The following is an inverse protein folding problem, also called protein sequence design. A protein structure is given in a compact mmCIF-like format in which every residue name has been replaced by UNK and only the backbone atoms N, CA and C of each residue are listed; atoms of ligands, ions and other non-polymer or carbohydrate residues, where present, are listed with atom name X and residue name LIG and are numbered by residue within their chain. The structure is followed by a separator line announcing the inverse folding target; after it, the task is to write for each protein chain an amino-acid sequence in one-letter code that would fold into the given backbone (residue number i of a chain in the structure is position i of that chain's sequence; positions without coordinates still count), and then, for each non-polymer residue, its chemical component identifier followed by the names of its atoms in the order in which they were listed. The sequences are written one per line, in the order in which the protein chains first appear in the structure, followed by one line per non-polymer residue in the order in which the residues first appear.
data_IF_008009677746
#
_entry.id   IF_008009677746
#
_cell.length_a   1.000
_cell.length_b   1.000
_cell.length_c   1.000
_cell.angle_alpha   90.00
_cell.angle_beta   90.00
_cell.angle_gamma   90.00
#
_symmetry.space_group_name_H-M   'P 1'
#
loop_
_entity.id
_entity.type
_entity.pdbx_description
1 polymer ?
#
# COMPACT_ATOMS: atom_id res chain seq x y z
N UNK A 1 19.22 -15.93 28.36
CA UNK A 1 18.20 -14.92 27.69
C UNK A 1 18.55 -13.21 28.56
N UNK A 2 18.87 -12.41 27.93
CA UNK A 2 19.93 -11.22 28.31
C UNK A 2 18.59 -10.26 29.38
N UNK A 3 18.83 -9.25 29.94
CA UNK A 3 17.50 -8.29 30.79
C UNK A 3 16.95 -7.60 29.85
N UNK A 4 17.49 -7.02 28.56
CA UNK A 4 16.66 -6.40 27.38
C UNK A 4 15.40 -7.56 27.03
N UNK A 5 15.68 -9.12 26.85
CA UNK A 5 14.99 -9.57 26.07
C UNK A 5 13.70 -9.68 27.31
N UNK A 6 13.85 -9.97 28.36
CA UNK A 6 12.74 -9.84 29.73
C UNK A 6 11.79 -9.01 29.66
N UNK A 7 12.65 -7.62 29.38
CA UNK A 7 12.03 -6.21 29.40
C UNK A 7 10.72 -6.17 28.05
N UNK A 8 11.75 -6.64 26.87
CA UNK A 8 10.66 -6.52 25.79
C UNK A 8 9.39 -7.67 25.89
N UNK A 9 9.52 -8.72 26.26
CA UNK A 9 8.78 -9.28 26.89
C UNK A 9 7.92 -9.30 27.31
N UNK A 10 7.60 -8.31 28.22
CA UNK A 10 6.97 -7.37 29.43
C UNK A 10 6.21 -6.64 28.01
N UNK A 11 6.59 -5.86 27.76
CA UNK A 11 5.78 -5.20 26.56
C UNK A 11 4.99 -6.10 25.42
N UNK A 12 5.65 -7.24 24.71
CA UNK A 12 5.04 -8.25 24.31
C UNK A 12 3.75 -8.91 24.44
N UNK A 13 3.64 -9.56 25.79
CA UNK A 13 2.46 -9.84 26.46
C UNK A 13 1.44 -8.61 26.89
N UNK A 14 1.72 -7.33 27.09
CA UNK A 14 0.96 -6.44 26.80
C UNK A 14 0.54 -6.75 25.29
N UNK A 15 1.14 -6.35 24.55
CA UNK A 15 0.40 -5.97 23.04
C UNK A 15 0.03 -7.28 22.62
N UNK A 16 0.02 -8.25 22.80
CA UNK A 16 -1.29 -9.81 22.88
C UNK A 16 -2.33 -9.48 23.58
N UNK A 17 -2.22 -8.93 24.55
CA UNK A 17 -3.36 -8.68 25.74
C UNK A 17 -4.14 -7.70 24.64
N UNK A 18 -3.77 -6.50 24.41
CA UNK A 18 -4.40 -5.33 24.13
C UNK A 18 -4.82 -6.25 22.17
N UNK A 19 -4.46 -7.05 21.57
CA UNK A 19 -4.92 -7.05 20.22
C UNK A 19 -6.00 -8.93 20.59
N UNK A 20 -5.96 -9.36 21.42
CA UNK A 20 -7.09 -10.08 21.92
C UNK A 20 -8.26 -9.27 22.50
N UNK A 21 -8.18 -8.26 23.06
CA UNK A 21 -9.55 -7.00 23.40
C UNK A 21 -9.77 -6.41 22.81
N UNK A 22 -9.11 -6.22 21.18
CA UNK A 22 -9.36 -5.58 19.94
C UNK A 22 -9.18 -4.45 20.60
N UNK A 23 -7.92 -4.07 21.11
CA UNK A 23 -7.03 -2.69 21.42
C UNK A 23 -6.41 -2.32 20.72
N UNK A 24 -6.33 -1.15 19.98
CA UNK A 24 -5.56 -0.45 18.86
C UNK A 24 -4.10 -0.07 19.18
N UNK A 25 -3.88 -1.07 19.85
CA UNK A 25 -2.04 -0.55 19.99
C UNK A 25 -1.03 -1.06 18.84
N UNK A 26 -0.40 -0.04 17.96
CA UNK A 26 0.65 -0.34 17.43
C UNK A 26 1.76 -1.00 18.01
N UNK A 27 2.21 -1.72 17.38
CA UNK A 27 3.75 -2.47 18.22
C UNK A 27 5.36 -1.18 17.81
N UNK A 28 5.13 -0.29 17.17
CA UNK A 28 5.50 0.97 17.26
C UNK A 28 5.79 1.62 18.72
N UNK A 29 4.02 1.71 18.85
CA UNK A 29 4.07 2.55 20.72
C UNK A 29 4.77 1.93 21.14
N UNK A 30 4.42 0.37 21.57
CA UNK A 30 5.44 -0.38 22.65
C UNK A 30 6.86 -0.32 22.24
N UNK A 31 7.30 -0.21 21.54
CA UNK A 31 8.75 0.09 20.79
C UNK A 31 9.30 1.26 21.48
N UNK A 32 8.19 2.60 21.39
CA UNK A 32 8.58 3.87 21.29
C UNK A 32 8.81 3.80 23.37
N UNK A 33 7.41 2.98 24.02
CA UNK A 33 7.80 3.16 25.07
C UNK A 33 8.56 2.40 26.13
N UNK A 34 9.30 1.73 25.35
CA UNK A 34 10.06 0.71 26.06
C UNK A 34 11.69 1.15 25.54
N UNK A 35 11.72 2.11 24.58
CA UNK A 35 13.32 2.79 23.93
C UNK A 35 13.60 1.44 23.29
N UNK A 36 12.86 0.78 22.50
CA UNK A 36 13.27 -0.69 22.02
C UNK A 36 13.43 -0.66 20.14
N UNK A 37 13.94 -1.13 19.18
CA UNK A 37 13.74 -0.86 17.83
C UNK A 37 12.87 -2.21 17.54
N UNK A 38 11.83 -1.45 16.46
CA UNK A 38 10.54 -2.80 16.44
C UNK A 38 11.12 -3.74 15.42
N UNK A 39 12.04 -4.32 15.48
CA UNK A 39 13.00 -5.50 14.66
C UNK A 39 13.20 -5.93 15.72
N UNK A 40 13.84 -5.57 16.65
CA UNK A 40 13.92 -6.96 18.11
C UNK A 40 12.35 -7.15 18.87
N UNK A 41 11.67 -6.25 18.98
CA UNK A 41 10.54 -6.02 19.21
C UNK A 41 9.42 -7.29 18.64
N UNK A 42 9.79 -7.11 17.46
CA UNK A 42 8.96 -8.21 16.28
C UNK A 42 9.81 -9.27 16.43
N UNK A 43 11.40 -9.72 16.68
CA UNK A 43 11.32 -11.05 16.85
C UNK A 43 11.23 -11.68 18.42
N UNK A 44 11.07 -11.22 19.74
CA UNK A 44 10.54 -11.40 20.54
C UNK A 44 8.88 -11.83 20.37
N UNK A 45 8.64 -10.99 20.01
CA UNK A 45 6.38 -11.12 19.76
C UNK A 45 6.54 -12.50 19.42
N UNK A 46 7.36 -13.10 17.93
CA UNK A 46 7.03 -13.50 17.37
C UNK A 46 7.56 -15.25 17.61
N UNK A 47 8.33 -15.07 18.68
CA UNK A 47 8.93 -16.02 19.53
C UNK A 47 8.18 -16.37 20.37
N UNK A 48 6.98 -15.42 21.52
CA UNK A 48 6.07 -15.10 22.42
C UNK A 48 5.22 -15.88 21.72
N UNK A 49 4.50 -15.53 20.43
CA UNK A 49 3.26 -16.24 19.95
C UNK A 49 3.60 -17.28 19.57
N UNK A 50 4.39 -18.01 19.11
CA UNK A 50 4.68 -19.56 18.79
C UNK A 50 4.87 -20.38 20.00
N UNK A 51 5.65 -19.82 21.36
CA UNK A 51 5.71 -20.73 21.82
C UNK A 51 4.69 -20.59 22.60
N UNK A 52 3.88 -19.89 22.78
CA UNK A 52 2.66 -19.86 23.52
C UNK A 52 1.24 -20.45 22.52
N UNK A 53 1.63 -20.25 21.18
CA UNK A 53 0.41 -21.23 20.32
C UNK A 53 -0.74 -19.97 20.07
N UNK A 54 -0.40 -18.92 20.11
CA UNK A 54 -1.53 -17.51 20.49
C UNK A 54 -1.58 -17.29 18.58
N UNK A 55 -3.25 -17.70 18.89
CA UNK A 55 -3.40 -17.06 17.35
C UNK A 55 -3.30 -15.73 17.10
N UNK A 56 -2.72 -15.04 16.53
CA UNK A 56 -2.28 -13.66 16.04
C UNK A 56 -4.05 -12.46 15.51
N UNK A 57 -4.31 -12.32 16.38
CA UNK A 57 -5.25 -11.28 15.89
C UNK A 57 -4.87 -10.05 15.60
N UNK A 58 -5.04 -9.25 14.46
CA UNK A 58 -4.37 -8.60 13.90
C UNK A 58 -5.40 -7.01 14.20
N UNK A 59 -4.83 -6.11 14.64
CA UNK A 59 -5.62 -5.21 14.97
C UNK A 59 -6.55 -4.79 13.58
N UNK A 60 -7.81 -4.47 13.35
CA UNK A 60 -8.35 -3.30 12.16
C UNK A 60 -7.43 -2.21 12.06
N UNK A 61 -7.71 -1.86 10.83
CA UNK A 61 -7.40 -0.79 10.76
C UNK A 61 -8.22 0.55 11.03
N UNK A 62 -9.26 -0.02 10.92
CA UNK A 62 -10.59 0.89 11.62
C UNK A 62 -10.77 1.14 12.62
N UNK A 63 -9.73 0.22 13.56
CA UNK A 63 -10.35 0.14 15.19
C UNK A 63 -8.73 1.50 15.67
N UNK A 64 -8.44 1.65 14.83
CA UNK A 64 -6.89 2.92 15.00
C UNK A 64 -7.76 4.08 14.70
N UNK A 65 -8.60 3.96 13.97
CA UNK A 65 -9.35 5.28 13.06
C UNK A 65 -9.91 6.68 14.20
N UNK A 66 -10.63 6.01 14.93
CA UNK A 66 -11.36 6.62 15.73
C UNK A 66 -10.34 7.76 16.63
N UNK A 67 -9.72 6.89 17.89
CA UNK A 67 -8.54 7.37 18.31
C UNK A 67 -7.43 8.36 17.29
N UNK A 68 -7.03 8.06 16.28
CA UNK A 68 -5.71 8.75 15.45
C UNK A 68 -6.95 9.87 14.85
N UNK A 69 -8.24 9.84 14.55
CA UNK A 69 -8.88 11.50 14.09
C UNK A 69 -8.77 11.92 15.43
N UNK A 70 -8.69 11.62 16.67
CA UNK A 70 -8.98 12.43 17.35
C UNK A 70 -7.78 13.25 18.49
N UNK A 71 -6.48 12.52 17.62
CA UNK A 71 -5.11 13.28 17.99
C UNK A 71 -5.02 14.62 16.88
N UNK A 72 -5.94 14.78 16.05
CA UNK A 72 -5.64 16.02 15.37
C UNK A 72 -6.91 16.81 15.60
N UNK A 73 -5.78 18.27 16.08
CA UNK A 73 -6.49 19.28 16.69
C UNK A 73 -7.10 20.25 15.44
N UNK A 74 -7.86 19.56 15.29
CA UNK A 74 -9.23 19.98 13.74
C UNK A 74 -10.33 20.53 14.48
N UNK A 75 -10.72 20.54 15.42
CA UNK A 75 -11.85 21.04 16.38
C UNK A 75 -12.57 22.67 16.11
N UNK A 76 -13.45 22.22 15.79
CA UNK A 76 -14.46 24.18 15.64
C UNK A 76 -13.75 25.24 15.98
N UNK A 77 -13.48 25.03 17.76
CA UNK A 77 -12.86 25.99 18.85
C UNK A 77 -11.52 25.98 18.08
N UNK A 78 -10.68 25.52 17.23
CA UNK A 78 -9.52 25.75 17.24
C UNK A 78 -8.60 26.75 16.42
N UNK A 79 -9.68 26.14 15.13
CA UNK A 79 -9.31 27.17 13.41
C UNK A 79 -10.59 26.91 12.94
N UNK A 80 -11.21 28.63 12.57
CA UNK A 80 -12.55 27.86 11.73
C UNK A 80 -12.98 27.83 10.69
N UNK A 81 -11.86 28.25 9.74
CA UNK A 81 -12.09 27.89 8.02
C UNK A 81 -11.55 26.70 7.98
N UNK A 82 -10.82 25.90 8.78
CA UNK A 82 -10.15 24.79 8.83
C UNK A 82 -10.69 23.34 9.61
N UNK A 83 -11.85 23.60 10.02
CA UNK A 83 -12.30 22.72 11.10
C UNK A 83 -13.12 21.87 10.56
N UNK A 84 -13.07 20.55 10.93
CA UNK A 84 -14.02 19.47 10.96
C UNK A 84 -14.05 19.04 12.26
N UNK A 85 -14.98 18.61 12.96
CA UNK A 85 -15.46 17.50 13.62
C UNK A 85 -14.55 16.31 13.17
N UNK A 86 -14.29 15.50 14.43
CA UNK A 86 -13.77 14.09 14.41
C UNK A 86 -14.54 13.16 14.02
N UNK A 87 -15.81 13.13 14.32
CA UNK A 87 -16.42 11.77 13.69
C UNK A 87 -16.65 12.24 12.40
N UNK A 88 -16.35 13.55 11.55
CA UNK A 88 -17.20 13.71 9.73
C UNK A 88 -15.99 13.00 9.27
N UNK A 89 -14.54 13.47 10.15
CA UNK A 89 -13.37 12.70 9.32
C UNK A 89 -13.77 11.41 9.55
N UNK A 90 -13.57 10.98 10.80
CA UNK A 90 -13.98 9.37 10.90
C UNK A 90 -14.84 8.88 9.98
N UNK A 91 -15.66 9.38 9.91
CA UNK A 91 -17.12 8.56 8.60
C UNK A 91 -16.26 8.60 7.16
N UNK A 92 -15.82 9.54 7.23
CA UNK A 92 -14.99 9.92 5.46
C UNK A 92 -13.90 9.08 5.14
N UNK A 93 -13.14 8.85 6.23
CA UNK A 93 -11.63 8.37 6.80
C UNK A 93 -11.93 6.58 6.07
N UNK A 94 -12.93 6.16 6.86
CA UNK A 94 -13.93 4.90 7.05
C UNK A 94 -13.88 4.37 5.65
N UNK A 95 -14.94 4.97 5.01
CA UNK A 95 -15.40 4.99 3.74
C UNK A 95 -14.65 5.05 2.91
N UNK A 96 -13.43 5.73 3.06
CA UNK A 96 -11.78 5.85 1.92
C UNK A 96 -11.20 4.61 1.86
N UNK A 97 -10.59 4.11 3.37
CA UNK A 97 -10.34 3.10 4.35
C UNK A 97 -10.56 1.39 3.84
N UNK A 98 -12.25 1.87 3.50
CA UNK A 98 -12.92 0.36 3.13
C UNK A 98 -12.54 0.74 1.24
N UNK A 99 -12.85 1.26 0.46
CA UNK A 99 -12.49 1.26 -0.66
C UNK A 99 -11.01 0.87 -0.82
N UNK A 100 -9.73 1.25 0.06
CA UNK A 100 -8.67 1.52 -0.10
C UNK A 100 -8.36 -0.21 0.03
N UNK A 101 -9.14 -0.81 0.71
CA UNK A 101 -9.63 -2.31 1.19
C UNK A 101 -9.86 -3.12 0.02
N UNK A 102 -10.89 -2.59 -0.50
CA UNK A 102 -11.51 -3.54 -2.08
C UNK A 102 -10.49 -2.76 -3.18
N UNK A 103 -9.91 -1.93 -3.17
CA UNK A 103 -8.64 -2.01 -4.36
C UNK A 103 -7.41 -2.22 -4.33
N UNK A 104 -6.73 -3.22 -3.12
CA UNK A 104 -5.89 -3.80 -2.39
C UNK A 104 -4.59 -3.05 -1.75
N UNK A 105 -5.38 -1.85 -1.50
CA UNK A 105 -4.16 -0.82 -0.49
C UNK A 105 -4.04 -1.24 0.45
N UNK A 106 -4.54 -1.58 1.31
CA UNK A 106 -4.52 -2.02 2.86
C UNK A 106 -3.59 -3.05 3.02
N UNK A 107 -3.75 -4.22 1.92
CA UNK A 107 -2.94 -5.56 2.29
C UNK A 107 -1.24 -5.65 2.42
N UNK A 108 -1.31 -6.16 3.58
CA UNK A 108 0.65 -6.08 3.62
C UNK A 108 1.34 -5.28 3.91
N UNK A 109 0.68 -4.10 3.95
CA UNK A 109 1.08 -2.79 4.18
C UNK A 109 1.06 -2.36 5.77
N UNK A 110 1.76 -1.02 6.31
CA UNK A 110 2.06 -0.63 7.50
C UNK A 110 0.74 0.47 7.37
N UNK A 111 -0.03 0.50 9.23
CA UNK A 111 -1.28 1.09 8.71
C UNK A 111 -1.30 2.41 8.99
N UNK A 112 -0.63 3.15 9.83
CA UNK A 112 -0.21 4.69 9.82
C UNK A 112 -0.34 5.12 8.52
N UNK A 113 0.79 5.22 7.97
CA UNK A 113 0.36 5.94 6.80
C UNK A 113 -0.28 5.84 5.80
N UNK A 114 -1.45 4.90 5.29
CA UNK A 114 -2.32 4.70 5.12
C UNK A 114 -3.95 5.52 6.14
N UNK A 115 -3.92 5.50 7.02
CA UNK A 115 -4.52 6.24 8.50
C UNK A 115 -4.11 8.10 7.85
N UNK A 116 -2.85 8.42 7.36
CA UNK A 116 -2.76 9.54 7.62
C UNK A 116 -3.15 10.53 6.19
N UNK A 117 -3.17 9.27 4.89
CA UNK A 117 -3.33 9.43 3.61
C UNK A 117 -4.87 9.50 3.80
N UNK A 118 -5.73 8.69 4.29
CA UNK A 118 -7.15 8.90 4.37
C UNK A 118 -7.66 9.66 5.28
N UNK A 119 -7.06 10.17 6.47
CA UNK A 119 -7.41 11.36 7.16
C UNK A 119 -7.22 12.75 6.07
N UNK A 120 -6.10 12.94 5.40
CA UNK A 120 -5.96 14.10 4.78
C UNK A 120 -7.08 14.25 3.70
N UNK A 121 -7.16 12.63 2.60
CA UNK A 121 -8.11 13.09 1.67
C UNK A 121 -9.34 13.40 1.88
N UNK A 122 -9.84 12.98 3.03
CA UNK A 122 -11.10 13.19 4.29
C UNK A 122 -11.45 14.52 4.25
N UNK A 123 -10.56 15.36 4.41
CA UNK A 123 -10.34 16.13 5.45
C UNK A 123 -10.08 17.44 3.76
N UNK A 124 -9.77 16.93 3.23
CA UNK A 124 -9.61 17.96 1.93
C UNK A 124 -11.16 17.89 0.86
N UNK A 125 -11.81 16.68 1.16
CA UNK A 125 -12.83 16.26 0.31
C UNK A 125 -14.20 16.92 1.07
N UNK A 126 -13.53 17.27 2.28
CA UNK A 126 -14.95 17.49 3.26
C UNK A 126 -15.23 19.96 2.75
N UNK A 127 -14.45 20.31 2.36
CA UNK A 127 -14.23 21.13 1.73
C UNK A 127 -13.23 21.13 1.13
N UNK A 128 -13.43 21.26 -0.39
CA UNK A 128 -12.44 20.99 -1.57
C UNK A 128 -11.68 22.27 -2.10
N UNK A 129 -12.82 23.13 -2.25
CA UNK A 129 -12.37 24.92 -2.47
C UNK A 129 -11.55 25.51 -1.99
N UNK A 130 -11.49 25.14 -0.75
CA UNK A 130 -10.76 25.56 0.26
C UNK A 130 -9.47 24.93 0.87
N UNK A 131 -9.40 23.39 0.39
CA UNK A 131 -8.91 22.55 1.16
C UNK A 131 -7.48 21.77 0.31
N UNK A 132 -8.05 21.91 -1.06
CA UNK A 132 -7.24 21.22 -2.11
C UNK A 132 -5.57 22.07 -2.35
N UNK A 133 -6.05 23.35 -1.87
CA UNK A 133 -4.47 24.11 -2.35
C UNK A 133 -3.21 23.60 -1.53
N UNK A 134 -3.40 23.31 0.08
CA UNK A 134 -2.80 22.78 1.22
C UNK A 134 -2.59 21.35 0.80
N UNK A 135 -0.76 21.32 0.71
CA UNK A 135 0.15 19.81 0.65
C UNK A 135 -0.35 19.22 2.21
N UNK A 136 0.29 18.30 2.38
CA UNK A 136 0.11 17.02 3.36
C UNK A 136 0.60 17.40 4.77
N UNK A 137 2.22 18.24 4.31
CA UNK A 137 2.63 18.62 5.16
C UNK A 137 2.49 19.91 5.71
N UNK A 138 1.47 20.76 5.23
CA UNK A 138 0.65 21.71 5.69
C UNK A 138 -0.24 21.70 6.58
N UNK A 139 -0.99 20.43 6.02
CA UNK A 139 -2.50 20.22 6.98
C UNK A 139 -1.95 19.39 7.99
N UNK A 140 -0.61 18.68 7.65
CA UNK A 140 -0.18 17.93 9.77
C UNK A 140 0.18 19.32 10.62
N UNK A 141 0.98 20.23 10.27
CA UNK A 141 1.23 21.30 10.61
C UNK A 141 -0.35 22.02 11.19
N UNK A 142 -1.31 22.12 10.55
CA UNK A 142 -2.34 22.59 10.65
C UNK A 142 -3.08 21.73 11.53
N UNK A 143 -3.75 20.71 11.70
CA UNK A 143 -4.03 19.82 12.71
C UNK A 143 -2.74 19.62 14.12
N UNK A 144 -1.77 20.11 13.79
CA UNK A 144 -0.62 19.68 15.10
C UNK A 144 -0.34 18.48 15.35
N UNK A 145 -0.37 17.79 14.42
CA UNK A 145 0.21 16.45 14.62
C UNK A 145 1.37 16.20 14.67
N UNK A 146 1.70 14.89 15.81
CA UNK A 146 2.76 14.66 15.86
C UNK A 146 4.15 14.42 15.44
N UNK A 147 4.94 15.83 15.02
CA UNK A 147 6.29 15.75 13.97
C UNK A 147 6.99 14.50 13.69
N UNK A 148 7.42 13.84 15.08
CA UNK A 148 8.00 12.62 14.74
C UNK A 148 7.32 11.88 13.79
N UNK A 149 5.94 11.48 14.53
CA UNK A 149 4.76 10.40 13.35
C UNK A 149 5.11 10.48 12.13
N UNK A 150 4.55 11.65 11.89
CA UNK A 150 4.29 11.57 9.98
C UNK A 150 5.68 12.43 9.00
N UNK A 151 7.12 12.76 9.49
CA UNK A 151 8.20 13.13 8.93
C UNK A 151 8.59 11.56 8.57
N UNK A 152 8.57 10.82 9.66
CA UNK A 152 9.00 9.23 9.32
C UNK A 152 8.65 8.38 7.98
N UNK A 153 7.13 8.74 8.28
CA UNK A 153 6.85 8.01 7.40
C UNK A 153 5.86 8.62 5.99
N UNK A 154 6.63 10.13 5.87
CA UNK A 154 6.31 10.55 4.86
C UNK A 154 6.14 10.05 3.34
N UNK A 155 7.34 9.54 3.07
CA UNK A 155 7.48 9.32 1.76
C UNK A 155 6.41 7.86 1.19
N UNK A 156 6.26 6.94 2.71
CA UNK A 156 4.99 6.15 2.52
C UNK A 156 3.77 6.53 2.23
N UNK A 157 3.33 7.63 3.43
CA UNK A 157 2.10 9.17 3.02
C UNK A 157 1.66 9.27 1.36
N UNK A 158 3.10 9.71 0.77
CA UNK A 158 2.94 10.56 -0.51
C UNK A 158 2.64 8.93 -1.03
N UNK A 159 3.10 7.89 -0.93
CA UNK A 159 2.81 6.91 -1.98
C UNK A 159 1.47 6.11 -1.75
N UNK A 160 0.70 6.22 -0.72
CA UNK A 160 -0.28 5.51 -0.28
C UNK A 160 -1.55 6.73 -1.13
N UNK A 161 -1.50 8.02 -1.04
CA UNK A 161 -1.86 9.14 -1.65
C UNK A 161 -2.20 8.73 -3.21
N UNK A 162 -1.25 9.24 -3.49
CA UNK A 162 -1.25 8.60 -4.95
C UNK A 162 -2.16 7.40 -5.57
N UNK A 163 -1.82 6.32 -5.00
CA UNK A 163 -2.65 5.24 -5.33
C UNK A 163 -3.82 5.40 -4.78
N UNK A 164 -4.21 6.06 -3.77
CA UNK A 164 -5.56 6.14 -3.36
C UNK A 164 -6.19 7.28 -4.55
N UNK A 165 -5.32 8.52 -4.78
CA UNK A 165 -6.07 9.35 -5.99
C UNK A 165 -6.25 8.31 -7.27
N UNK A 166 -5.10 7.78 -7.54
CA UNK A 166 -5.55 6.74 -9.10
C UNK A 166 -6.57 5.93 -8.94
N UNK A 167 -7.03 5.38 -7.73
CA UNK A 167 -8.11 4.40 -7.50
C UNK A 167 -9.17 5.62 -7.95
N UNK A 168 -9.15 6.85 -7.31
CA UNK A 168 -10.57 8.01 -7.11
C UNK A 168 -10.61 8.06 -8.66
N UNK A 169 -9.29 8.08 -9.49
CA UNK A 169 -9.27 8.81 -10.78
C UNK A 169 -10.41 7.80 -11.91
N UNK A 170 -9.84 6.28 -11.01
CA UNK A 170 -10.23 5.03 -12.41
C UNK A 170 -12.03 5.27 -12.15
N UNK A 171 -12.72 5.26 -10.84
CA UNK A 171 -13.66 5.17 -10.32
C UNK A 171 -14.30 6.68 -10.57
N UNK A 172 -14.12 7.65 -10.59
CA UNK A 172 -14.27 8.98 -11.40
C UNK A 172 -14.84 9.36 -12.45
N UNK A 173 -13.98 8.60 -13.66
CA UNK A 173 -14.12 8.64 -15.11
C UNK A 173 -15.71 7.19 -15.17
N UNK A 174 -16.15 6.78 -14.60
CA UNK A 174 -17.38 6.13 -14.54
C UNK A 174 -18.35 6.75 -13.78
N UNK A 175 -18.26 7.77 -13.56
CA UNK A 175 -19.41 8.62 -13.09
C UNK A 175 -20.49 9.24 -14.52
N UNK A 176 -21.55 8.81 -14.28
CA UNK A 176 -22.22 9.02 -15.23
C UNK A 176 -22.15 10.87 -16.26
N UNK A 177 -22.52 11.59 -15.41
CA UNK A 177 -22.76 12.68 -15.72
C UNK A 177 -21.06 13.06 -16.42
N UNK A 178 -20.13 12.62 -16.09
CA UNK A 178 -18.86 13.29 -16.70
C UNK A 178 -18.66 12.65 -18.18
N UNK A 179 -19.66 11.87 -18.40
CA UNK A 179 -19.53 11.27 -20.33
C UNK A 179 -17.91 10.86 -20.14
N UNK A 180 -16.69 10.82 -19.73
CA UNK A 180 -16.07 10.54 -20.59
C UNK A 180 -14.87 11.70 -20.38
N UNK A 181 -14.94 12.79 -19.84
CA UNK A 181 -14.02 13.79 -18.90
C UNK A 181 -12.86 13.57 -18.42
N UNK A 182 -11.97 14.46 -18.54
CA UNK A 182 -10.42 13.73 -17.90
C UNK A 182 -11.00 14.11 -16.26
N UNK A 183 -10.40 13.44 -15.43
CA UNK A 183 -10.34 12.87 -13.96
C UNK A 183 -8.99 12.70 -13.58
N UNK A 184 -8.20 13.78 -12.92
CA UNK A 184 -7.12 14.10 -13.09
C UNK A 184 -7.13 13.90 -11.35
N UNK A 185 -5.63 13.29 -10.94
CA UNK A 185 -5.90 13.04 -9.48
C UNK A 185 -5.46 14.59 -8.42
N UNK A 186 -5.55 15.15 -8.83
CA UNK A 186 -5.12 16.84 -8.70
C UNK A 186 -6.43 17.54 -8.00
N UNK A 187 -7.81 17.06 -9.39
CA UNK A 187 -9.42 17.74 -8.82
C UNK A 187 -9.99 16.58 -8.60
N UNK A 188 -9.68 15.40 -8.34
CA UNK A 188 -10.74 14.00 -8.18
C UNK A 188 -11.06 14.48 -6.71
N UNK A 189 -10.23 14.75 -5.66
CA UNK A 189 -10.83 15.06 -4.43
C UNK A 189 -12.38 15.65 -4.22
N UNK A 190 -12.68 16.83 -5.20
CA UNK A 190 -14.00 17.36 -5.68
C UNK A 190 -15.23 16.53 -5.58
N UNK A 191 -14.93 15.19 -6.25
CA UNK A 191 -16.11 14.09 -6.85
C UNK A 191 -15.69 12.69 -5.70
N UNK A 192 -14.93 13.28 -4.81
CA UNK A 192 -14.84 11.63 -3.71
C UNK A 192 -16.37 11.50 -3.01
N UNK A 193 -17.18 12.40 -2.40
CA UNK A 193 -18.64 12.22 -2.12
C UNK A 193 -19.22 11.49 -2.67
N UNK A 194 -19.07 11.74 -4.17
CA UNK A 194 -20.44 11.11 -5.04
C UNK A 194 -19.68 9.46 -5.20
N UNK A 195 -18.45 9.21 -5.51
CA UNK A 195 -17.53 8.42 -5.56
C UNK A 195 -17.85 7.48 -4.26
N UNK A 196 -17.77 7.61 -3.27
CA UNK A 196 -17.92 6.78 -1.60
C UNK A 196 -19.45 6.57 -1.75
N UNK A 197 -20.43 7.37 -1.85
CA UNK A 197 -21.73 6.97 -1.91
C UNK A 197 -22.09 6.38 -3.32
N UNK A 198 -21.32 5.93 -4.37
CA UNK A 198 -21.72 5.16 -5.25
C UNK A 198 -20.58 3.88 -5.62
N UNK A 199 -19.51 3.44 -4.49
CA UNK A 199 -18.15 3.21 -4.75
C UNK A 199 -18.57 1.40 -4.92
N UNK A 200 -19.43 0.64 -4.63
CA UNK A 200 -19.58 -0.51 -4.97
C UNK A 200 -19.96 -0.98 -6.63
N UNK A 201 -21.35 0.10 -6.87
CA UNK A 201 -21.51 -0.16 -8.47
C UNK A 201 -20.28 0.39 -9.20
N UNK A 202 -19.73 1.71 -8.69
CA UNK A 202 -18.65 2.29 -9.42
C UNK A 202 -17.41 1.37 -9.88
N UNK A 203 -16.82 0.08 -8.31
CA UNK A 203 -16.12 -0.59 -8.77
C UNK A 203 -16.58 -1.68 -9.74
N UNK A 204 -17.69 -2.29 -9.27
CA UNK A 204 -18.30 -3.89 -10.28
C UNK A 204 -18.04 -2.46 -11.91
N UNK A 205 -18.36 -1.50 -12.43
CA UNK A 205 -18.51 -1.19 -13.56
C UNK A 205 -16.87 -0.45 -14.35
N UNK A 206 -16.16 -0.21 -13.55
CA UNK A 206 -15.24 -0.07 -13.73
C UNK A 206 -14.58 -1.07 -13.78
N UNK A 207 -14.95 -2.15 -13.45
CA UNK A 207 -13.39 -3.61 -13.50
C UNK A 207 -14.47 -4.29 -15.02
N UNK A 208 -15.54 -3.91 -14.78
CA UNK A 208 -16.28 -4.53 -16.66
C UNK A 208 -16.04 -3.47 -17.46
N UNK A 209 -15.77 -2.90 -17.54
CA UNK A 209 -15.69 -1.48 -18.62
C UNK A 209 -13.56 -1.96 -19.08
N UNK A 210 -13.24 -2.13 -18.23
CA UNK A 210 -11.99 -2.66 -18.37
C UNK A 210 -11.03 -3.93 -18.72
N UNK A 211 -12.47 -4.85 -18.51
CA UNK A 211 -12.62 -6.17 -18.71
C UNK A 211 -13.28 -6.39 -20.56
N UNK A 212 -13.90 -5.70 -20.93
CA UNK A 212 -14.52 -4.98 -22.11
C UNK A 212 -13.50 -4.68 -23.09
N UNK A 213 -12.65 -3.55 -22.59
CA UNK A 213 -11.59 -2.69 -23.18
C UNK A 213 -10.40 -3.77 -23.96
N UNK A 214 -10.44 -4.91 -22.69
CA UNK A 214 -9.04 -5.54 -23.09
C UNK A 214 -9.17 -6.85 -24.05
N UNK A 215 -10.62 -7.11 -24.16
CA UNK A 215 -11.23 -7.80 -25.25
C UNK A 215 -11.02 -7.34 -26.37
N UNK A 216 -11.77 -6.19 -26.47
CA UNK A 216 -11.29 -5.52 -27.90
C UNK A 216 -10.31 -5.06 -28.33
N UNK A 217 -9.19 -4.98 -27.37
CA UNK A 217 -7.82 -4.58 -28.23
C UNK A 217 -6.97 -6.18 -28.23
N UNK A 218 -7.15 -7.18 -27.77
CA UNK A 218 -7.35 -8.86 -28.35
C UNK A 218 -7.77 -8.75 -29.39
N UNK A 219 -8.68 -8.82 -29.85
CA UNK A 219 -9.50 -8.68 -31.06
C UNK A 219 -9.29 -7.87 -32.34
N UNK A 220 -8.69 -7.14 -32.47
CA UNK A 220 -7.80 -6.24 -32.99
C UNK A 220 -6.41 -6.85 -33.30
N UNK A 221 -6.00 -7.41 -32.63
CA UNK A 221 -4.21 -7.81 -32.61
C UNK A 221 -4.18 -8.74 -33.88
N UNK A 222 -5.60 -9.74 -33.70
CA UNK A 222 -5.65 -10.96 -34.15
C UNK A 222 -5.95 -11.24 -35.78
N UNK A 223 -6.72 -9.54 -36.09
CA UNK A 223 -6.83 -9.50 -37.33
C UNK A 223 -6.02 -9.08 -38.38
N UNK A 224 -5.19 -8.69 -38.12
CA UNK A 224 -3.78 -7.89 -38.65
C UNK A 224 -2.80 -8.85 -39.81
N UNK A 225 -2.52 -10.22 -39.15
CA UNK A 225 -1.64 -11.27 -39.39
C UNK A 225 -2.33 -11.67 -40.74
N UNK A 226 -1.75 -11.06 -41.78
CA UNK A 226 -1.48 -11.67 -43.05
C UNK A 226 -0.45 -13.01 -43.00
N UNK A 227 -0.57 -14.14 -43.68
CA UNK A 227 0.41 -15.30 -43.48
C UNK A 227 1.42 -14.55 -44.54
N UNK A 228 2.77 -14.19 -44.36
CA UNK A 228 3.51 -14.11 -44.38
C UNK A 228 4.95 -14.96 -43.79
N UNK A 229 5.40 -16.14 -44.84
CA UNK A 229 6.55 -16.85 -44.49
C UNK A 229 7.85 -15.96 -44.21
N UNK A 230 8.35 -15.87 -43.19
CA UNK A 230 9.81 -15.73 -42.76
C UNK A 230 10.24 -16.78 -41.35
N UNK A 231 11.69 -16.84 -41.25
CA UNK A 231 11.23 -17.64 -40.24
C UNK A 231 12.41 -17.10 -38.93
N UNK A 232 12.57 -17.16 -37.84
CA UNK A 232 13.04 -16.51 -36.75
C UNK A 232 12.80 -15.37 -35.94
N UNK A 233 12.16 -15.54 -34.74
CA UNK A 233 13.28 -15.58 -33.49
C UNK A 233 11.92 -15.29 -32.17
N UNK A 234 11.64 -16.24 -31.87
CA UNK A 234 10.89 -16.40 -30.50
C UNK A 234 11.75 -15.74 -29.33
N UNK A 235 11.11 -14.56 -29.18
CA UNK A 235 11.39 -14.00 -27.72
C UNK A 235 10.51 -14.58 -26.73
N UNK A 236 10.90 -14.94 -25.34
CA UNK A 236 9.94 -15.39 -24.66
C UNK A 236 9.43 -14.15 -23.89
N UNK A 237 8.23 -13.91 -24.26
CA UNK A 237 7.65 -12.88 -22.93
C UNK A 237 7.31 -13.65 -21.64
N UNK A 238 7.57 -12.76 -20.78
CA UNK A 238 7.67 -13.35 -19.42
C UNK A 238 6.29 -13.67 -19.39
N UNK A 239 5.61 -14.59 -18.77
CA UNK A 239 4.61 -15.38 -18.31
C UNK A 239 4.47 -14.88 -16.76
N UNK A 240 3.55 -13.38 -17.17
CA UNK A 240 3.00 -13.06 -16.26
C UNK A 240 1.51 -14.14 -16.18
N UNK A 241 0.84 -14.82 -15.12
CA UNK A 241 0.00 -15.40 -15.24
C UNK A 241 -1.26 -14.52 -16.02
N UNK A 242 -1.62 -14.57 -17.29
CA UNK A 242 -2.76 -13.95 -18.31
C UNK A 242 -4.18 -13.38 -17.14
N UNK A 243 -4.48 -14.19 -16.16
CA UNK A 243 -5.63 -13.68 -14.98
C UNK A 243 -5.06 -12.64 -14.34
N UNK A 244 -3.59 -12.65 -14.21
CA UNK A 244 -3.61 -11.10 -12.95
C UNK A 244 -3.53 -10.11 -14.19
N UNK A 245 -3.05 -10.25 -15.28
CA UNK A 245 -3.03 -8.99 -15.93
C UNK A 245 -4.73 -8.69 -16.53
N UNK A 246 -5.65 -9.28 -16.18
CA UNK A 246 -7.09 -8.71 -16.65
C UNK A 246 -7.95 -8.02 -15.53
N UNK A 247 -7.26 -7.94 -14.19
CA UNK A 247 -7.80 -7.27 -13.04
C UNK A 247 -6.95 -5.83 -13.07
N UNK A 248 -8.18 -4.83 -12.98
CA UNK A 248 -8.32 -3.48 -13.15
C UNK A 248 -7.77 -2.59 -11.89
N UNK A 249 -8.09 -3.36 -10.40
CA UNK A 249 -7.47 -3.13 -9.05
C UNK A 249 -6.34 -4.44 -8.67
N UNK A 250 -5.25 -4.02 -9.33
CA UNK A 250 -4.17 -4.89 -8.74
C UNK A 250 -3.82 -4.84 -7.44
N UNK A 251 -2.99 -5.32 -6.43
CA UNK A 251 -1.99 -4.94 -5.55
C UNK A 251 -0.82 -4.01 -6.24
N UNK A 252 -0.25 -2.78 -5.60
CA UNK A 252 0.61 -1.97 -6.32
C UNK A 252 1.89 -2.83 -6.68
N UNK A 253 2.30 -3.71 -5.75
CA UNK A 253 3.69 -4.71 -5.83
C UNK A 253 3.69 -5.34 -7.01
N UNK A 254 2.52 -5.94 -7.67
CA UNK A 254 2.14 -6.82 -9.20
C UNK A 254 2.68 -6.13 -10.15
N UNK A 255 2.42 -4.31 -10.16
CA UNK A 255 2.60 -3.70 -11.08
C UNK A 255 3.99 -3.29 -11.01
N UNK A 256 4.85 -3.12 -10.32
CA UNK A 256 6.46 -3.06 -10.15
C UNK A 256 6.63 -4.47 -11.04
N UNK A 257 7.17 -4.74 -11.94
CA UNK A 257 7.89 -5.49 -12.91
C UNK A 257 9.50 -5.62 -12.36
N UNK A 258 9.99 -6.03 -11.27
CA UNK A 258 11.14 -6.15 -11.37
C UNK A 258 11.85 -7.08 -11.62
N UNK A 259 13.00 -7.34 -12.44
CA UNK A 259 14.23 -7.99 -12.76
C UNK A 259 14.19 -8.57 -13.69
N UNK A 260 14.81 -8.81 -14.56
CA UNK A 260 15.28 -9.99 -15.45
C UNK A 260 15.88 -11.30 -14.60
N UNK A 261 15.15 -11.80 -14.71
CA UNK A 261 15.94 -13.30 -14.08
C UNK A 261 16.36 -13.26 -15.42
N UNK A 262 18.34 -13.45 -15.33
CA UNK A 262 18.84 -14.34 -16.01
C UNK A 262 18.27 -15.28 -16.42
N UNK A 263 18.04 -15.77 -17.33
CA UNK A 263 17.37 -17.31 -17.24
C UNK A 263 18.38 -18.28 -16.49
N UNK A 264 18.23 -18.54 -15.61
CA UNK A 264 19.42 -19.38 -15.09
C UNK A 264 19.79 -20.86 -16.30
N UNK A 265 21.41 -20.35 -16.20
CA UNK A 265 21.56 -21.59 -17.20
C UNK A 265 21.42 -23.12 -16.73
N UNK A 266 20.82 -23.96 -17.35
CA UNK A 266 21.07 -25.24 -16.98
C UNK A 266 22.21 -26.10 -16.55
N UNK A 267 22.22 -26.31 -14.80
CA UNK A 267 23.19 -26.35 -14.37
C UNK A 267 23.74 -27.63 -14.64
N UNK A 268 24.33 -28.36 -15.28
CA UNK A 268 24.94 -29.55 -15.38
C UNK A 268 26.39 -29.66 -14.87
N UNK A 269 26.38 -29.07 -13.42
CA UNK A 269 27.10 -29.42 -12.44
C UNK A 269 26.60 -30.82 -11.66
N UNK A 270 27.43 -31.80 -11.92
CA UNK A 270 27.78 -32.72 -10.93
C UNK A 270 28.65 -33.05 -9.93
N UNK A 271 29.77 -32.03 -9.99
CA UNK A 271 30.69 -31.63 -8.60
C UNK A 271 31.85 -32.45 -8.65
N UNK A 272 31.71 -33.07 -9.56
CA UNK A 272 32.80 -34.55 -10.09
C UNK A 272 33.67 -33.88 -11.27
N UNK A 273 33.20 -33.01 -11.90
CA UNK A 273 34.00 -33.03 -13.40
C UNK A 273 35.42 -32.61 -12.54
N UNK A 274 36.52 -32.49 -13.62
CA UNK A 274 37.59 -32.13 -14.11
C UNK A 274 38.29 -31.09 -14.00
N UNK A 275 39.06 -30.13 -12.98
CA UNK A 275 38.83 -29.00 -12.43
C UNK A 275 40.56 -28.79 -13.54
N UNK A 276 40.83 -27.98 -14.25
CA UNK A 276 42.20 -27.76 -15.13
C UNK A 276 43.29 -27.15 -14.63
N UNK A 277 44.45 -27.15 -14.53
CA UNK A 277 45.44 -26.33 -13.76
C UNK A 277 45.33 -25.46 -14.19
N UNK A 278 45.20 -24.60 -15.05
CA UNK A 278 44.75 -23.49 -16.14
C UNK A 278 43.46 -23.48 -15.85
N UNK A 279 42.73 -23.50 -15.23
CA UNK A 279 41.75 -23.02 -13.97
C UNK A 279 42.03 -22.35 -13.10
N UNK A 280 42.69 -23.27 -12.07
CA UNK A 280 43.84 -22.78 -10.98
C UNK A 280 44.06 -21.87 -10.86
N UNK A 281 44.98 -21.70 -12.56
CA UNK A 281 46.33 -20.95 -12.56
C UNK A 281 45.45 -19.30 -12.87
N UNK A 282 44.35 -19.06 -13.39
CA UNK A 282 44.00 -18.14 -12.96
C UNK A 282 43.87 -17.42 -12.09
N UNK A 283 43.46 -17.79 -10.96
CA UNK A 283 43.57 -17.54 -9.60
C UNK A 283 45.06 -17.56 -8.68
N UNK A 284 46.06 -17.70 -9.47
CA UNK A 284 47.02 -17.62 -9.12
C UNK A 284 48.01 -16.51 -9.62
N UNK A 285 48.07 -14.99 -8.63
CA UNK A 285 48.87 -14.10 -9.05
C UNK A 285 50.59 -14.47 -9.36
N UNK A 286 50.15 -13.81 -11.08
CA UNK A 286 51.76 -13.60 -11.80
C UNK A 286 52.64 -13.02 -10.68
N UNK A 287 54.11 -13.97 -10.60
CA UNK A 287 55.21 -12.91 -10.01
C UNK A 287 55.21 -11.89 -10.99
N UNK A 288 55.16 -10.72 -11.07
CA UNK A 288 55.92 -9.49 -11.54
C UNK A 288 57.37 -9.58 -11.45
#
# INVERSE_FOLDING_TARGET
MTLTKKEILGGCCVLSVCRQCNWPVAMGTIGYLLGVENTTLGAVYRELTKALNIKISTIGIMDMLESFCYDFKLGPQQIEVFAEPPQRLVDRASALIELAADAWIVTGRQPLPLLMAAVYLAWQSLNPMVRMKYTFNKFCKIGQAPEQSWCRSRDSVVRRLKELRDVLCKLGRELPWLRGGEVEPNTVVKLVDDILKNRKALLMRAVRNYEQQLQNETQTTECDKEPSDSNCSDSPSSKTPELLKRHLFLPPFVKSCKRQRVDAPQLEVTGDEDISDSEIESYIRSHA
#
